data_IF_524448964755
#
_entry.id   IF_524448964755
#
_cell.length_a   1.000
_cell.length_b   1.000
_cell.length_c   1.000
_cell.angle_alpha   90.00
_cell.angle_beta   90.00
_cell.angle_gamma   90.00
#
_symmetry.space_group_name_H-M   'P 1'
#
loop_
_entity.id
_entity.type
_entity.pdbx_description
1 polymer ?
#
# COMPACT_ATOMS: atom_id res chain seq x y z
N UNK A 1 42.21 41.84 15.16
CA UNK A 1 41.34 41.04 14.56
C UNK A 1 40.69 39.85 13.47
N UNK A 2 41.81 39.35 13.39
CA UNK A 2 41.93 38.09 13.33
C UNK A 2 41.49 36.95 13.52
N UNK A 3 41.77 37.26 14.94
CA UNK A 3 41.62 35.71 15.95
C UNK A 3 40.33 35.15 16.60
N UNK A 4 39.35 36.62 16.37
CA UNK A 4 37.96 36.76 16.72
C UNK A 4 37.21 35.44 15.57
N UNK A 5 37.97 35.86 14.09
CA UNK A 5 37.00 35.57 13.27
C UNK A 5 37.47 33.66 13.19
N UNK A 6 38.86 33.68 13.51
CA UNK A 6 38.94 31.87 13.12
C UNK A 6 37.98 31.20 14.27
N UNK A 7 37.95 31.89 15.66
CA UNK A 7 37.57 30.98 16.75
C UNK A 7 36.05 30.47 16.55
N UNK A 8 35.49 31.32 15.65
CA UNK A 8 33.56 31.40 15.47
C UNK A 8 33.76 30.41 14.00
N UNK A 9 34.62 30.29 13.19
CA UNK A 9 34.70 29.65 12.05
C UNK A 9 34.42 28.25 11.64
N UNK A 10 34.76 27.36 13.10
CA UNK A 10 34.76 26.03 13.21
C UNK A 10 33.07 25.88 13.71
N UNK A 11 32.59 26.87 14.51
CA UNK A 11 31.59 27.44 15.02
C UNK A 11 30.10 27.31 14.13
N UNK A 12 30.70 28.38 12.87
CA UNK A 12 29.83 28.48 11.65
C UNK A 12 29.89 27.38 10.65
N UNK A 13 30.93 26.32 10.38
CA UNK A 13 31.02 25.35 9.41
C UNK A 13 30.55 24.40 10.31
N UNK A 14 30.22 24.02 11.82
CA UNK A 14 28.89 22.90 12.23
C UNK A 14 27.81 23.56 12.29
N UNK A 15 27.56 24.50 12.18
CA UNK A 15 25.78 25.38 11.99
C UNK A 15 25.02 25.25 10.38
N UNK A 16 26.42 25.21 9.47
CA UNK A 16 25.64 25.35 8.30
C UNK A 16 25.98 23.71 8.10
N UNK A 17 26.39 22.79 8.41
CA UNK A 17 26.12 21.50 8.20
C UNK A 17 25.06 21.27 8.44
N UNK A 18 24.65 21.55 9.89
CA UNK A 18 23.43 21.22 10.68
C UNK A 18 22.29 21.77 10.14
N UNK A 19 22.41 22.95 9.40
CA UNK A 19 21.23 23.71 8.30
C UNK A 19 21.38 22.57 7.21
N UNK A 20 22.54 22.07 6.49
CA UNK A 20 22.04 21.38 5.71
C UNK A 20 21.37 20.66 5.59
N UNK A 21 21.50 19.67 6.71
CA UNK A 21 20.93 18.34 7.31
C UNK A 21 19.05 18.57 7.11
N UNK A 22 18.78 19.72 8.08
CA UNK A 22 17.25 19.90 7.83
C UNK A 22 16.47 20.29 6.58
N UNK A 23 17.29 21.09 5.42
CA UNK A 23 16.44 20.81 4.42
C UNK A 23 16.25 19.50 3.67
N UNK A 24 16.65 18.26 4.12
CA UNK A 24 16.88 17.15 3.53
C UNK A 24 15.48 15.69 3.45
N UNK A 25 15.20 16.53 4.77
CA UNK A 25 13.31 16.20 4.61
C UNK A 25 12.43 16.10 4.18
N UNK A 26 12.04 17.41 3.37
CA UNK A 26 11.18 17.40 1.90
C UNK A 26 11.27 16.50 0.68
N UNK A 27 11.10 15.13 1.03
CA UNK A 27 10.94 14.60 0.07
C UNK A 27 9.73 14.68 0.09
N UNK A 28 8.69 15.25 -0.96
CA UNK A 28 7.20 14.98 -1.34
C UNK A 28 6.78 13.92 -2.17
N UNK A 29 7.66 12.54 -2.20
CA UNK A 29 7.36 11.59 -3.36
C UNK A 29 6.57 10.76 -2.61
N UNK A 30 5.75 10.92 -0.97
CA UNK A 30 5.23 9.71 -0.37
C UNK A 30 3.64 9.22 -0.91
N UNK A 31 3.41 10.42 -1.61
CA UNK A 31 1.87 10.00 -2.14
C UNK A 31 2.32 9.14 -3.54
N UNK A 32 1.91 7.74 -3.57
CA UNK A 32 2.14 6.99 -4.61
C UNK A 32 0.59 6.96 -4.74
N UNK A 33 -0.25 8.12 -5.40
CA UNK A 33 -1.11 7.79 -6.06
C UNK A 33 -1.55 6.42 -6.91
N UNK A 34 -2.39 5.93 -6.13
CA UNK A 34 -2.73 4.77 -6.78
C UNK A 34 -3.53 4.69 -7.84
N UNK A 35 -4.01 5.77 -8.83
CA UNK A 35 -4.07 5.95 -9.73
C UNK A 35 -5.70 6.04 -9.55
N UNK A 36 -6.38 6.20 -10.93
CA UNK A 36 -8.07 5.73 -10.62
C UNK A 36 -8.10 4.41 -10.44
N UNK A 37 -8.99 4.59 -9.50
CA UNK A 37 -9.35 3.23 -8.96
C UNK A 37 -10.20 2.23 -9.89
N UNK A 38 -10.11 1.72 -10.52
CA UNK A 38 -11.01 0.26 -11.07
C UNK A 38 -11.95 0.25 -10.28
N UNK A 39 -13.25 0.53 -10.52
CA UNK A 39 -14.21 -0.37 -9.72
C UNK A 39 -14.77 -1.48 -10.59
N UNK A 40 -14.57 -2.07 -11.51
CA UNK A 40 -14.73 -3.19 -11.65
C UNK A 40 -13.48 -4.10 -11.86
N UNK A 41 -13.56 -5.66 -11.46
CA UNK A 41 -12.37 -6.52 -11.82
C UNK A 41 -12.95 -7.43 -13.12
N UNK A 42 -11.69 -7.41 -13.69
CA UNK A 42 -12.08 -8.06 -14.94
C UNK A 42 -12.12 -9.67 -15.02
N UNK A 43 -12.54 -10.54 -14.54
CA UNK A 43 -13.00 -11.94 -14.22
C UNK A 43 -14.07 -12.38 -13.54
N UNK A 44 -13.95 -13.64 -13.00
CA UNK A 44 -15.11 -14.64 -12.44
C UNK A 44 -15.28 -14.18 -11.42
N UNK A 45 -16.37 -14.44 -10.28
CA UNK A 45 -16.77 -14.47 -9.28
C UNK A 45 -15.47 -15.31 -7.92
N UNK A 46 -15.04 -16.76 -8.69
CA UNK A 46 -14.16 -17.33 -7.95
C UNK A 46 -12.48 -16.49 -7.69
N UNK A 47 -12.52 -15.91 -9.29
CA UNK A 47 -10.90 -15.18 -9.50
C UNK A 47 -10.99 -14.32 -8.63
N UNK A 48 -12.05 -13.67 -8.58
CA UNK A 48 -12.48 -12.51 -7.23
C UNK A 48 -11.62 -12.83 -6.20
N UNK A 49 -12.70 -13.79 -5.32
CA UNK A 49 -12.40 -14.21 -4.48
C UNK A 49 -10.91 -14.97 -3.96
N UNK A 50 -10.53 -15.28 -5.02
CA UNK A 50 -9.00 -15.52 -5.16
C UNK A 50 -7.77 -14.70 -4.90
N UNK A 51 -8.20 -13.73 -5.36
CA UNK A 51 -7.29 -13.03 -5.36
C UNK A 51 -7.25 -12.03 -4.57
N UNK A 52 -7.75 -12.12 -3.60
CA UNK A 52 -7.91 -11.18 -2.35
C UNK A 52 -7.78 -12.31 -1.13
N UNK A 53 -6.77 -11.93 -0.12
CA UNK A 53 -6.30 -12.68 0.93
C UNK A 53 -7.52 -12.64 1.85
N UNK A 54 -8.44 -11.89 2.08
CA UNK A 54 -9.26 -11.74 2.97
C UNK A 54 -10.62 -12.84 2.39
N UNK A 55 -10.55 -13.46 1.47
CA UNK A 55 -11.61 -14.13 1.39
C UNK A 55 -11.49 -15.84 0.92
N UNK A 56 -9.73 -16.02 1.37
CA UNK A 56 -9.17 -17.31 1.50
C UNK A 56 -10.05 -18.62 1.84
N UNK A 57 -10.75 -18.63 2.96
CA UNK A 57 -11.68 -19.62 3.51
C UNK A 57 -13.34 -19.77 2.50
N UNK A 58 -13.56 -18.84 2.08
CA UNK A 58 -14.60 -18.84 1.42
C UNK A 58 -14.54 -19.27 0.05
N UNK A 59 -13.15 -19.02 -0.36
CA UNK A 59 -12.99 -19.49 -1.73
C UNK A 59 -12.18 -21.29 -1.72
N UNK A 60 -11.96 -21.37 -0.24
CA UNK A 60 -11.76 -22.97 -0.71
C UNK A 60 -13.25 -23.80 -0.05
N UNK A 61 -14.09 -23.07 0.45
CA UNK A 61 -15.36 -23.88 0.56
C UNK A 61 -16.12 -23.62 -0.51
N UNK A 62 -16.26 -22.91 -1.07
CA UNK A 62 -16.63 -22.92 -2.51
C UNK A 62 -16.51 -23.92 -3.39
N UNK A 63 -14.69 -24.31 -3.61
CA UNK A 63 -14.40 -25.32 -4.37
C UNK A 63 -14.74 -26.84 -3.17
N UNK A 64 -14.40 -27.02 -2.10
CA UNK A 64 -14.92 -28.18 -1.30
C UNK A 64 -16.55 -28.23 -1.65
N UNK A 65 -17.55 -27.40 -1.68
CA UNK A 65 -19.00 -27.14 -2.27
C UNK A 65 -18.96 -27.88 -3.46
N UNK A 66 -18.05 -27.87 -4.34
CA UNK A 66 -18.72 -28.12 -6.33
C UNK A 66 -18.95 -27.21 -6.57
N UNK A 67 -18.78 -26.00 -6.26
CA UNK A 67 -19.59 -24.80 -6.82
C UNK A 67 -18.79 -24.07 -7.48
N UNK A 68 -17.89 -24.55 -7.98
CA UNK A 68 -16.53 -23.74 -9.25
C UNK A 68 -17.21 -23.60 -10.37
N UNK A 69 -18.26 -24.20 -11.21
CA UNK A 69 -19.10 -24.20 -12.01
C UNK A 69 -20.14 -22.63 -12.27
N UNK A 70 -20.83 -22.78 -10.89
CA UNK A 70 -21.54 -21.53 -10.62
C UNK A 70 -21.17 -20.11 -10.29
N UNK A 71 -19.92 -20.75 -10.28
CA UNK A 71 -18.96 -19.00 -9.61
C UNK A 71 -18.00 -18.97 -10.55
N UNK A 72 -17.78 -19.42 -11.99
CA UNK A 72 -17.10 -19.00 -12.68
C UNK A 72 -18.05 -18.68 -14.21
N UNK A 73 -19.26 -19.39 -14.06
CA UNK A 73 -19.83 -18.95 -15.82
C UNK A 73 -21.60 -18.92 -15.67
N UNK A 74 -21.89 -18.72 -14.27
CA UNK A 74 -23.31 -17.92 -13.87
C UNK A 74 -23.16 -16.36 -13.36
N UNK A 75 -23.99 -15.98 -13.97
CA UNK A 75 -24.48 -14.10 -13.35
C UNK A 75 -24.90 -14.24 -12.42
N UNK A 76 -24.21 -14.36 -10.75
CA UNK A 76 -24.77 -14.31 -9.37
C UNK A 76 -24.31 -13.10 -8.39
N UNK A 77 -25.08 -12.63 -7.36
CA UNK A 77 -24.78 -12.18 -6.07
C UNK A 77 -24.07 -12.52 -5.74
N UNK A 78 -22.91 -12.55 -5.03
CA UNK A 78 -22.78 -13.30 -3.76
C UNK A 78 -21.89 -12.40 -2.45
N UNK A 79 -22.66 -12.09 -1.48
CA UNK A 79 -22.40 -11.83 -0.20
C UNK A 79 -21.20 -12.54 0.55
N UNK A 80 -19.63 -12.30 -0.25
CA UNK A 80 -18.68 -13.03 0.43
C UNK A 80 -18.19 -12.98 1.69
N UNK A 81 -18.51 -13.44 3.01
CA UNK A 81 -17.64 -12.78 4.18
C UNK A 81 -16.08 -13.01 4.24
N UNK A 82 -15.92 -12.22 5.15
CA UNK A 82 -14.24 -11.98 5.42
C UNK A 82 -13.93 -13.28 6.38
N UNK A 83 -12.11 -13.77 6.10
CA UNK A 83 -11.92 -14.93 6.92
C UNK A 83 -11.93 -14.54 8.54
N UNK A 84 -12.52 -13.06 8.72
CA UNK A 84 -12.32 -12.82 10.12
C UNK A 84 -13.76 -13.17 10.75
N UNK A 85 -14.55 -13.62 10.04
CA UNK A 85 -15.87 -14.15 10.17
C UNK A 85 -16.56 -15.16 10.66
N UNK A 86 -15.32 -16.10 9.88
CA UNK A 86 -15.50 -17.63 9.20
C UNK A 86 -14.79 -18.27 10.47
#
# INVERSE_FOLDING_TARGET
>A
MKNSIKKYFPLIVVGSFFLTLMISSCKKEYFIDGGPSKAQFDGTVLQYLESNPKFDSVSQIVKLAGLEDVFNNEDITFFAPTDEVI
#
